data_IF_847864951590
#
_entry.id   IF_847864951590
#
_cell.length_a   1.000
_cell.length_b   1.000
_cell.length_c   1.000
_cell.angle_alpha   90.00
_cell.angle_beta   90.00
_cell.angle_gamma   90.00
#
_symmetry.space_group_name_H-M   'P 1'
#
loop_
_entity.id
_entity.type
_entity.pdbx_description
1 polymer ?
#
# COMPACT_ATOMS: atom_id res chain seq x y z
N UNK A 1 19.66 -26.39 3.85
CA UNK A 1 18.35 -25.65 4.19
C UNK A 1 18.94 -25.40 5.67
N UNK A 2 19.81 -24.27 5.79
CA UNK A 2 19.96 -23.49 7.69
C UNK A 2 18.76 -22.51 7.20
N UNK A 3 17.94 -22.82 8.73
CA UNK A 3 16.53 -21.67 8.76
C UNK A 3 17.71 -20.66 9.51
N UNK A 4 18.28 -19.74 8.62
CA UNK A 4 18.59 -18.61 9.10
C UNK A 4 17.71 -17.60 9.94
N UNK A 5 16.80 -17.77 10.77
CA UNK A 5 16.30 -16.48 11.74
C UNK A 5 16.99 -15.94 11.68
N UNK A 6 17.02 -14.83 10.62
CA UNK A 6 17.82 -13.59 10.55
C UNK A 6 17.01 -12.72 11.79
N UNK A 7 17.46 -12.88 13.20
CA UNK A 7 17.04 -11.66 14.03
C UNK A 7 17.32 -10.84 14.12
N UNK A 8 16.02 -9.49 13.53
CA UNK A 8 15.84 -8.44 13.75
C UNK A 8 16.70 -7.82 14.91
N UNK A 9 17.64 -7.38 14.81
CA UNK A 9 18.19 -6.32 15.78
C UNK A 9 17.96 -5.17 15.90
N UNK A 10 16.60 -5.20 16.08
CA UNK A 10 15.55 -4.73 16.63
C UNK A 10 14.91 -4.62 18.06
N UNK A 11 15.27 -3.91 19.06
CA UNK A 11 14.79 -4.43 20.50
C UNK A 11 13.58 -4.44 20.86
N UNK A 12 12.99 -5.63 21.22
CA UNK A 12 11.63 -6.20 21.26
C UNK A 12 10.64 -5.30 21.97
N UNK A 13 11.19 -4.28 22.86
CA UNK A 13 10.32 -3.23 22.99
C UNK A 13 9.62 -2.08 22.20
N UNK A 14 10.42 -2.15 21.25
CA UNK A 14 10.62 -1.35 20.21
C UNK A 14 9.39 -1.68 19.02
N UNK A 15 9.69 -2.97 19.12
CA UNK A 15 8.90 -3.88 17.49
C UNK A 15 7.42 -4.36 18.60
N UNK A 16 6.89 -4.03 20.15
CA UNK A 16 5.82 -3.94 20.80
C UNK A 16 5.38 -2.36 20.44
N UNK A 17 5.95 -1.57 20.53
CA UNK A 17 5.79 -0.02 20.53
C UNK A 17 5.54 0.42 19.14
N UNK A 18 5.53 -0.18 18.15
CA UNK A 18 5.62 -0.02 16.69
C UNK A 18 4.54 -0.65 16.54
N UNK A 19 3.98 -1.86 17.03
CA UNK A 19 2.52 -3.07 16.94
C UNK A 19 1.33 -1.48 17.53
N UNK A 20 1.57 -0.76 18.58
CA UNK A 20 0.81 -0.15 19.07
C UNK A 20 -0.55 0.64 18.10
N UNK A 21 0.64 1.95 16.88
CA UNK A 21 -0.38 2.28 15.94
C UNK A 21 -1.08 1.30 15.46
N UNK A 22 -0.81 0.11 14.82
CA UNK A 22 -2.04 -0.61 14.05
C UNK A 22 -2.81 -1.53 15.51
N UNK A 23 -2.54 -2.41 16.08
CA UNK A 23 -3.46 -2.65 17.78
C UNK A 23 -4.44 -1.64 18.47
N UNK A 24 -4.10 -0.90 18.56
CA UNK A 24 -4.66 0.37 19.06
C UNK A 24 -5.11 1.45 18.66
N UNK A 25 -5.28 1.83 16.98
CA UNK A 25 -5.63 3.06 16.83
C UNK A 25 -7.11 2.47 16.42
N UNK A 26 -8.64 2.85 16.74
CA UNK A 26 -9.49 2.69 16.34
C UNK A 26 -10.35 2.43 14.58
N UNK A 27 -9.15 3.36 13.98
CA UNK A 27 -9.59 3.07 12.86
C UNK A 27 -9.16 1.51 11.99
N UNK A 28 -8.33 0.71 12.46
CA UNK A 28 -7.65 -0.44 12.51
C UNK A 28 -8.66 -1.37 13.14
N UNK A 29 -9.11 -1.17 13.98
CA UNK A 29 -10.05 -2.04 14.97
C UNK A 29 -11.35 -1.73 13.85
N UNK A 30 -12.14 -0.86 13.57
CA UNK A 30 -13.03 -0.67 12.44
C UNK A 30 -12.80 -1.33 11.17
N UNK A 31 -11.81 -1.38 10.56
CA UNK A 31 -11.39 -1.98 9.18
C UNK A 31 -11.40 -3.74 9.63
N UNK A 32 -10.66 -4.37 10.81
CA UNK A 32 -10.93 -5.33 10.88
C UNK A 32 -12.28 -6.21 11.18
N UNK A 33 -13.29 -5.11 11.99
CA UNK A 33 -14.42 -5.72 12.50
C UNK A 33 -15.23 -5.68 10.94
N UNK A 34 -15.44 -4.27 10.16
CA UNK A 34 -16.08 -4.28 9.07
C UNK A 34 -16.01 -4.78 7.66
N UNK A 35 -14.35 -4.95 7.43
CA UNK A 35 -13.82 -5.48 6.30
C UNK A 35 -12.72 -6.35 6.09
N UNK A 36 -12.89 -7.95 6.43
CA UNK A 36 -11.97 -8.58 5.98
C UNK A 36 -11.43 -8.55 4.59
N UNK A 37 -12.13 -8.19 3.26
CA UNK A 37 -11.59 -8.38 1.92
C UNK A 37 -10.60 -6.97 2.41
N UNK A 38 -10.60 -5.47 2.90
CA UNK A 38 -9.88 -4.31 3.25
C UNK A 38 -8.74 -4.74 3.46
N UNK A 39 -8.57 -5.57 4.78
CA UNK A 39 -7.70 -5.85 5.42
C UNK A 39 -6.38 -6.66 4.90
N UNK A 40 -7.16 -7.83 4.36
CA UNK A 40 -6.50 -8.29 3.27
C UNK A 40 -6.17 -7.93 2.06
N UNK A 41 -6.67 -7.00 1.54
CA UNK A 41 -6.11 -6.33 -0.02
C UNK A 41 -5.17 -5.20 0.97
N UNK A 42 -5.32 -4.86 1.95
CA UNK A 42 -4.01 -3.40 2.75
C UNK A 42 -2.56 -4.67 2.89
N UNK A 43 -2.84 -5.77 3.38
CA UNK A 43 -1.71 -6.43 3.85
C UNK A 43 -1.00 -7.36 2.63
N UNK A 44 -1.75 -7.70 1.63
CA UNK A 44 -1.56 -8.37 0.74
C UNK A 44 -0.63 -7.07 -0.47
N UNK A 45 -1.18 -5.74 -0.30
CA UNK A 45 -0.17 -4.50 -1.03
C UNK A 45 0.91 -4.26 -0.04
N UNK A 46 0.91 -4.57 1.02
CA UNK A 46 2.09 -4.53 2.20
C UNK A 46 2.80 -5.55 1.63
N UNK A 47 3.07 -6.60 1.04
CA UNK A 47 4.00 -7.62 0.92
C UNK A 47 4.14 -7.27 -0.46
N UNK A 48 3.36 -6.79 -1.91
CA UNK A 48 3.77 -6.44 -3.03
C UNK A 48 4.78 -5.71 -3.06
N UNK A 49 4.59 -4.38 -2.23
CA UNK A 49 5.84 -3.51 -2.10
C UNK A 49 6.96 -4.08 -1.34
N UNK A 50 7.00 -5.11 -0.04
CA UNK A 50 7.61 -5.31 0.15
C UNK A 50 8.43 -6.77 -0.99
N UNK A 51 7.93 -7.50 -1.43
CA UNK A 51 8.42 -7.82 -2.44
C UNK A 51 9.10 -7.32 -3.91
N UNK A 52 8.61 -6.12 -4.04
CA UNK A 52 9.33 -5.18 -4.80
C UNK A 52 10.71 -4.72 -4.57
N UNK A 53 9.88 -4.12 -3.23
CA UNK A 53 11.88 -3.54 -2.53
C UNK A 53 12.77 -4.52 -3.11
N UNK A 54 12.57 -5.67 -2.60
CA UNK A 54 13.35 -6.57 -2.50
C UNK A 54 13.91 -7.14 -4.02
N UNK A 55 13.23 -7.15 -4.91
CA UNK A 55 13.58 -7.41 -6.27
C UNK A 55 14.38 -5.71 -7.14
N UNK A 56 14.15 -4.84 -6.41
CA UNK A 56 14.47 -3.87 -7.08
C UNK A 56 16.30 -3.38 -6.41
N UNK A 57 16.13 -3.76 -5.10
CA UNK A 57 16.95 -3.68 -4.22
C UNK A 57 18.51 -4.77 -4.06
N UNK A 58 17.59 -6.16 -3.82
CA UNK A 58 18.60 -7.27 -3.49
C UNK A 58 18.43 -8.07 -5.18
N UNK A 59 18.17 -7.40 -6.01
CA UNK A 59 18.30 -8.24 -7.56
C UNK A 59 17.52 -9.29 -7.69
N UNK A 60 16.32 -10.39 -6.68
CA UNK A 60 15.76 -10.92 -6.18
C UNK A 60 14.69 -11.51 -7.22
N UNK A 61 15.01 -12.17 -8.10
CA UNK A 61 13.62 -12.42 -9.17
C UNK A 61 12.07 -13.03 -7.83
N UNK A 62 12.59 -13.74 -6.89
CA UNK A 62 11.76 -13.98 -6.51
C UNK A 62 10.81 -12.95 -5.87
N UNK A 63 11.52 -12.13 -5.35
CA UNK A 63 10.72 -11.04 -4.86
C UNK A 63 9.67 -10.17 -5.73
N UNK A 64 10.21 -10.42 -7.05
CA UNK A 64 9.09 -9.89 -7.95
C UNK A 64 8.43 -10.70 -8.40
N UNK A 65 8.42 -11.82 -8.45
CA UNK A 65 7.02 -13.03 -8.12
C UNK A 65 6.45 -12.94 -6.95
N UNK A 66 6.90 -12.79 -5.43
CA UNK A 66 6.35 -12.77 -4.53
C UNK A 66 5.37 -11.10 -4.81
N UNK A 67 5.59 -10.32 -5.35
CA UNK A 67 5.49 -8.89 -5.72
C UNK A 67 4.08 -8.98 -6.52
N UNK A 68 4.16 -9.85 -7.71
CA UNK A 68 3.50 -9.66 -8.55
C UNK A 68 1.97 -10.47 -7.97
N UNK A 69 2.32 -12.25 -7.59
CA UNK A 69 1.07 -13.04 -6.95
C UNK A 69 0.48 -11.99 -5.72
N UNK A 70 1.24 -11.21 -4.93
CA UNK A 70 0.54 -10.81 -3.68
C UNK A 70 -0.75 -9.41 -4.30
N UNK A 71 -0.08 -8.72 -5.59
CA UNK A 71 -0.87 -8.15 -6.21
C UNK A 71 -2.02 -8.70 -6.91
N UNK A 72 -2.16 -10.18 -7.05
CA UNK A 72 -3.03 -10.52 -8.18
C UNK A 72 -4.21 -11.08 -7.04
N UNK A 73 -3.61 -11.87 -5.83
CA UNK A 73 -4.36 -12.24 -5.25
C UNK A 73 -5.32 -11.11 -4.23
N UNK A 74 -4.62 -9.47 -4.20
CA UNK A 74 -4.79 -8.36 -3.74
C UNK A 74 -6.21 -8.18 -4.57
N UNK A 75 -5.76 -8.38 -6.13
CA UNK A 75 -7.22 -7.62 -6.84
C UNK A 75 -8.00 -8.78 -6.57
N UNK A 76 -8.28 -10.18 -5.91
CA UNK A 76 -9.16 -10.82 -5.99
C UNK A 76 -10.03 -10.46 -4.63
N UNK A 77 -9.82 -9.35 -3.74
CA UNK A 77 -10.22 -8.95 -2.33
C UNK A 77 -10.88 -7.37 -3.32
N UNK A 78 -10.28 -6.52 -3.98
CA UNK A 78 -10.45 -5.64 -4.36
C UNK A 78 -10.16 -4.79 -5.63
N UNK A 79 -10.40 -4.32 -6.21
CA UNK A 79 -9.98 -3.79 -7.59
C UNK A 79 -9.13 -2.57 -7.48
N UNK A 80 -8.89 -2.29 -6.24
CA UNK A 80 -8.13 -0.88 -6.02
C UNK A 80 -6.72 -1.11 -6.26
N UNK A 81 -6.53 -2.61 -6.02
CA UNK A 81 -4.90 -2.77 -6.76
C UNK A 81 -4.68 -2.69 -8.23
N UNK A 82 -5.30 -2.22 -8.76
CA UNK A 82 -5.15 -1.79 -9.99
C UNK A 82 -4.00 -0.46 -10.39
N UNK A 83 -4.51 0.40 -9.99
CA UNK A 83 -3.55 1.60 -9.89
C UNK A 83 -2.17 1.49 -9.05
N UNK A 84 -1.83 0.56 -8.06
CA UNK A 84 -0.83 -0.06 -7.42
C UNK A 84 -0.12 -0.93 -8.45
N UNK A 85 -0.37 -1.80 -9.14
CA UNK A 85 0.31 -2.90 -9.85
C UNK A 85 0.49 -2.05 -11.71
N UNK A 86 -0.63 -0.63 -11.44
CA UNK A 86 0.05 -0.48 -12.88
C UNK A 86 2.03 0.76 -12.06
N UNK A 87 1.62 1.64 -11.11
CA UNK A 87 2.09 2.28 -10.84
C UNK A 87 3.59 1.38 -10.64
N UNK A 88 3.60 0.12 -9.87
CA UNK A 88 4.73 -0.92 -9.82
C UNK A 88 5.34 -1.34 -11.19
N UNK A 89 4.57 -1.83 -12.08
CA UNK A 89 4.84 -2.05 -13.04
C UNK A 89 5.91 -1.11 -14.19
N UNK A 90 5.10 -0.08 -13.91
CA UNK A 90 5.52 1.24 -14.72
C UNK A 90 6.88 1.39 -13.87
N UNK A 91 7.45 1.24 -12.93
CA UNK A 91 8.89 1.23 -11.95
C UNK A 91 9.53 0.33 -12.44
N UNK A 92 9.19 -1.16 -12.42
CA UNK A 92 10.01 -2.31 -13.08
C UNK A 92 10.59 -1.55 -14.60
N UNK A 93 10.28 -0.86 -15.19
CA UNK A 93 10.67 -0.44 -16.49
C UNK A 93 11.91 0.31 -16.32
N UNK A 94 11.87 1.02 -15.33
CA UNK A 94 12.95 2.24 -15.19
C UNK A 94 14.29 1.25 -14.23
N UNK A 95 13.57 0.64 -13.44
CA UNK A 95 14.80 -0.23 -12.87
C UNK A 95 15.28 -1.13 -13.44
N UNK A 96 14.63 -1.89 -14.52
CA UNK A 96 15.11 -2.50 -15.87
C UNK A 96 16.51 -2.25 -16.82
N UNK A 97 15.59 -0.88 -17.09
CA UNK A 97 16.56 -0.09 -18.01
C UNK A 97 17.78 0.13 -17.33
N UNK A 98 18.16 0.79 -16.19
CA UNK A 98 19.21 0.90 -15.03
C UNK A 98 20.74 -0.35 -15.05
N UNK A 99 19.78 -1.97 -14.49
CA UNK A 99 20.27 -2.86 -14.44
C UNK A 99 20.69 -3.58 -15.62
N UNK A 100 19.80 -3.15 -16.70
CA UNK A 100 20.44 -4.67 -17.72
C UNK A 100 20.34 -3.43 -19.44
N UNK A 101 21.46 -2.54 -19.15
CA UNK A 101 21.49 -1.38 -19.76
C UNK A 101 22.06 -1.89 -21.60
N UNK A 102 22.69 -3.28 -21.64
CA UNK A 102 23.33 -3.79 -22.94
C UNK A 102 21.94 -5.04 -23.25
N UNK A 103 20.65 -5.38 -22.43
CA UNK A 103 19.93 -6.58 -23.01
C UNK A 103 18.60 -6.16 -23.25
N UNK A 104 18.49 -5.65 -24.64
CA UNK A 104 17.20 -5.12 -24.62
C UNK A 104 15.61 -6.43 -24.72
N UNK A 105 15.82 -7.52 -24.32
CA UNK A 105 15.16 -8.44 -23.92
C UNK A 105 14.62 -8.54 -22.12
N UNK A 106 15.64 -8.05 -21.72
CA UNK A 106 15.39 -8.20 -20.18
C UNK A 106 14.14 -6.98 -19.72
N UNK A 107 13.71 -5.78 -20.17
CA UNK A 107 12.84 -5.02 -19.68
C UNK A 107 11.44 -5.82 -19.78
N UNK A 108 11.16 -6.09 -21.11
CA UNK A 108 10.17 -6.94 -20.83
C UNK A 108 9.71 -7.91 -19.80
N UNK A 109 10.71 -9.14 -19.77
CA UNK A 109 11.39 -9.87 -18.69
C UNK A 109 10.61 -9.52 -17.39
N UNK A 110 11.50 -8.26 -17.00
CA UNK A 110 11.33 -7.80 -15.51
C UNK A 110 9.93 -7.57 -15.39
N UNK A 111 9.41 -6.63 -16.53
CA UNK A 111 7.97 -6.41 -16.22
C UNK A 111 6.89 -7.82 -16.18
N UNK A 112 7.46 -8.05 -17.02
CA UNK A 112 6.95 -9.85 -17.01
C UNK A 112 6.49 -10.12 -15.68
N UNK A 113 7.52 -10.75 -14.96
CA UNK A 113 7.45 -11.01 -13.77
C UNK A 113 6.75 -10.62 -12.22
N UNK A 114 6.28 -9.19 -12.40
CA UNK A 114 5.93 -8.51 -11.68
C UNK A 114 4.16 -8.61 -11.89
N UNK A 115 3.76 -7.53 -13.73
CA UNK A 115 2.60 -7.41 -14.29
C UNK A 115 2.08 -9.16 -14.50
N UNK A 116 2.65 -9.69 -15.24
CA UNK A 116 2.00 -10.93 -15.20
C UNK A 116 0.75 -11.56 -14.79
N UNK A 117 1.06 -11.88 -13.26
CA UNK A 117 0.12 -12.20 -12.59
C UNK A 117 -0.72 -11.31 -12.40
N UNK A 118 -1.14 -10.29 -11.90
CA UNK A 118 -1.89 -9.19 -12.35
C UNK A 118 -3.15 -8.88 -13.45
N UNK A 119 -2.40 -9.19 -14.54
CA UNK A 119 -3.13 -8.95 -15.94
C UNK A 119 -3.66 -9.75 -16.32
N UNK A 120 -3.06 -11.37 -15.93
CA UNK A 120 -4.33 -12.94 -15.84
C UNK A 120 -5.06 -13.00 -14.89
N UNK A 121 -4.98 -12.18 -13.82
CA UNK A 121 -6.54 -12.09 -12.59
C UNK A 121 -7.34 -11.35 -13.06
N UNK A 122 -6.61 -9.98 -13.50
CA UNK A 122 -7.88 -8.93 -14.49
C UNK A 122 -8.79 -9.53 -15.37
N UNK A 123 -7.95 -10.61 -16.40
CA UNK A 123 -8.07 -11.33 -17.47
C UNK A 123 -9.29 -12.71 -17.13
N UNK A 124 -9.25 -13.24 -16.07
CA UNK A 124 -10.06 -14.14 -15.70
C UNK A 124 -10.79 -13.24 -15.21
N UNK A 125 -11.09 -12.27 -14.23
CA UNK A 125 -11.73 -11.73 -13.41
C UNK A 125 -13.16 -11.09 -14.60
N UNK A 126 -12.35 -10.43 -15.73
CA UNK A 126 -13.38 -9.96 -16.92
C UNK A 126 -13.99 -10.64 -17.56
N UNK A 127 -13.12 -11.57 -17.98
CA UNK A 127 -13.79 -13.16 -18.61
C UNK A 127 -15.44 -13.41 -17.88
N UNK A 128 -14.85 -13.74 -16.65
CA UNK A 128 -16.34 -14.34 -15.57
C UNK A 128 -17.13 -13.08 -15.78
N UNK A 129 -17.16 -11.80 -15.63
CA UNK A 129 -17.74 -10.82 -15.29
C UNK A 129 -18.67 -10.82 -16.83
N UNK A 130 -17.52 -10.83 -18.25
CA UNK A 130 -18.51 -11.57 -19.58
C UNK A 130 -19.34 -12.18 -19.31
N UNK A 131 -19.10 -13.30 -19.21
CA UNK A 131 -19.77 -14.71 -19.55
C UNK A 131 -20.87 -14.61 -18.66
N UNK A 132 -20.98 -13.73 -17.27
CA UNK A 132 -22.11 -14.25 -16.70
C UNK A 132 -22.96 -12.92 -16.86
N UNK A 133 -22.50 -11.56 -16.82
CA UNK A 133 -23.32 -10.62 -16.85
C UNK A 133 -23.23 -10.07 -18.50
N UNK A 134 -22.87 -10.38 -19.58
CA UNK A 134 -22.97 -9.97 -20.59
C UNK A 134 -22.36 -8.69 -20.69
N UNK A 135 -21.57 -7.88 -19.84
CA UNK A 135 -20.35 -7.16 -20.03
C UNK A 135 -19.72 -7.05 -19.19
N UNK A 136 -17.83 -6.81 -19.91
CA UNK A 136 -16.79 -6.91 -19.20
C UNK A 136 -16.70 -5.33 -18.56
N UNK A 137 -16.03 -5.99 -16.78
CA UNK A 137 -16.16 -4.69 -15.78
C UNK A 137 -17.05 -4.29 -15.36
N UNK A 138 -18.67 -4.92 -15.60
CA UNK A 138 -19.82 -4.60 -14.76
C UNK A 138 -19.77 -3.62 -13.76
N UNK A 139 -19.38 -4.49 -12.70
CA UNK A 139 -18.98 -4.96 -11.43
C UNK A 139 -18.08 -3.44 -11.12
N UNK A 140 -17.25 -2.72 -11.96
CA UNK A 140 -16.26 -1.62 -11.30
C UNK A 140 -17.04 -0.30 -12.25
N UNK A 141 -17.73 -0.61 -13.54
CA UNK A 141 -18.92 0.70 -14.31
C UNK A 141 -19.90 0.83 -13.30
N UNK A 142 -20.39 -0.16 -12.58
CA UNK A 142 -21.57 -0.08 -11.81
C UNK A 142 -20.99 0.70 -10.65
N UNK A 143 -20.22 0.83 -10.64
CA UNK A 143 -19.73 1.24 -8.87
C UNK A 143 -19.78 2.93 -8.75
N UNK A 144 -20.37 2.86 -7.50
CA UNK A 144 -21.03 4.82 -7.42
C UNK A 144 -19.49 5.25 -7.34
N UNK A 145 -19.12 6.41 -8.47
CA UNK A 145 -18.13 7.60 -8.92
C UNK A 145 -16.87 7.18 -9.03
N UNK A 146 -17.30 5.65 -9.79
CA UNK A 146 -16.29 5.33 -10.52
C UNK A 146 -16.14 6.05 -11.75
N UNK A 147 -14.78 6.68 -12.34
CA UNK A 147 -14.48 7.68 -12.94
C UNK A 147 -15.41 8.93 -13.28
N UNK A 148 -16.00 9.41 -12.27
CA UNK A 148 -17.00 10.52 -12.19
C UNK A 148 -16.39 11.75 -12.23
N UNK A 149 -15.13 12.27 -11.74
CA UNK A 149 -14.74 12.91 -11.85
C UNK A 149 -15.35 14.72 -11.70
N UNK A 150 -15.90 14.85 -10.74
CA UNK A 150 -16.67 15.86 -10.17
C UNK A 150 -15.91 17.15 -10.44
N UNK A 151 -16.49 18.08 -10.54
CA UNK A 151 -15.40 19.36 -10.87
C UNK A 151 -14.73 19.24 -12.31
N UNK A 152 -15.01 18.26 -12.59
CA UNK A 152 -13.15 17.92 -14.04
C UNK A 152 -12.51 16.95 -13.32
N UNK A 153 -11.73 16.54 -14.75
CA UNK A 153 -10.83 15.74 -14.14
C UNK A 153 -9.63 16.18 -13.24
N UNK A 154 -9.30 17.64 -13.57
CA UNK A 154 -8.13 17.73 -12.85
C UNK A 154 -8.57 18.59 -11.35
N UNK A 155 -9.44 18.53 -10.70
CA UNK A 155 -10.03 19.29 -9.89
C UNK A 155 -10.45 18.13 -8.97
N UNK A 156 -10.27 16.90 -9.31
CA UNK A 156 -10.60 15.71 -8.57
C UNK A 156 -9.36 15.20 -8.49
N UNK A 157 -8.45 15.43 -9.20
CA UNK A 157 -6.64 15.09 -9.45
C UNK A 157 -6.52 15.81 -7.95
N UNK A 158 -7.20 16.70 -7.88
CA UNK A 158 -6.31 18.00 -6.83
C UNK A 158 -7.18 16.86 -5.05
N UNK A 159 -8.36 17.15 -5.32
CA UNK A 159 -9.17 16.83 -4.15
C UNK A 159 -8.32 15.18 -4.04
N UNK A 160 -8.39 14.02 -4.93
CA UNK A 160 -7.72 13.19 -4.77
C UNK A 160 -5.97 13.18 -3.90
N UNK A 161 -5.51 14.23 -4.27
CA UNK A 161 -4.19 14.51 -3.65
C UNK A 161 -4.53 14.95 -2.52
N UNK A 162 -5.30 16.04 -1.95
CA UNK A 162 -5.55 16.51 -0.68
C UNK A 162 -6.16 15.20 0.18
N UNK A 163 -6.58 14.34 -0.08
CA UNK A 163 -7.37 13.42 0.60
C UNK A 163 -6.21 11.99 0.65
N UNK A 164 -5.29 12.00 0.04
CA UNK A 164 -4.44 11.13 0.63
C UNK A 164 -3.11 11.62 0.92
N UNK A 165 -2.78 13.24 0.60
CA UNK A 165 -2.02 13.99 1.66
C UNK A 165 -2.31 14.31 2.80
N UNK A 166 -3.42 14.21 3.40
CA UNK A 166 -4.73 14.21 4.82
C UNK A 166 -4.19 12.55 5.10
N UNK A 167 -4.31 11.58 4.95
CA UNK A 167 -4.16 10.36 5.05
C UNK A 167 -2.65 10.00 5.29
N UNK A 168 -1.58 10.52 4.71
CA UNK A 168 -0.01 10.79 5.38
C UNK A 168 0.12 10.97 6.25
N UNK A 169 -0.55 12.89 6.54
CA UNK A 169 -0.46 12.96 8.20
C UNK A 169 -0.93 12.52 9.52
N UNK A 170 -1.68 11.17 8.94
CA UNK A 170 -2.09 10.01 9.85
C UNK A 170 -1.34 9.08 10.17
N UNK A 171 -0.16 8.97 9.21
CA UNK A 171 0.94 8.04 9.27
C UNK A 171 2.30 9.05 9.12
N UNK A 172 2.42 9.43 10.66
CA UNK A 172 3.90 10.14 10.34
C UNK A 172 5.02 9.18 10.90
N UNK A 173 4.80 7.64 10.96
CA UNK A 173 5.63 6.22 10.94
C UNK A 173 6.38 6.36 9.29
N UNK A 174 4.93 6.30 8.61
CA UNK A 174 5.60 6.38 7.15
C UNK A 174 6.58 7.17 6.79
N UNK A 175 5.98 8.66 7.21
CA UNK A 175 6.88 10.09 6.59
C UNK A 175 8.41 10.18 7.51
N UNK A 176 8.40 9.40 8.27
CA UNK A 176 9.90 9.22 9.14
C UNK A 176 10.76 8.28 8.54
N UNK A 177 9.79 6.97 7.86
CA UNK A 177 10.99 6.14 7.23
C UNK A 177 10.96 6.70 5.97
N UNK A 178 9.87 7.24 5.17
CA UNK A 178 10.62 8.19 3.47
C UNK A 178 11.53 9.21 4.10
N UNK A 179 11.64 9.80 5.06
CA UNK A 179 12.67 10.68 4.98
C UNK A 179 14.06 10.05 5.41
N UNK A 180 14.45 9.06 6.12
CA UNK A 180 15.17 8.17 6.43
C UNK A 180 15.57 7.49 5.33
N UNK A 181 14.93 7.10 4.39
CA UNK A 181 15.24 6.00 3.21
C UNK A 181 15.96 7.15 2.29
N UNK A 182 15.14 8.27 2.15
CA UNK A 182 15.40 8.99 0.72
C UNK A 182 16.74 9.81 1.47
N UNK A 183 17.32 10.10 2.45
CA UNK A 183 18.54 10.31 3.04
C UNK A 183 19.96 9.27 2.53
N UNK A 184 19.81 8.25 2.50
CA UNK A 184 20.79 6.62 2.96
C UNK A 184 20.26 6.19 1.88
N UNK A 185 19.55 5.88 0.72
CA UNK A 185 19.33 5.34 -0.40
C UNK A 185 18.37 5.96 -1.56
N UNK A 186 18.48 6.80 -2.30
CA UNK A 186 17.08 7.13 -3.04
C UNK A 186 16.52 6.03 -4.03
N UNK A 187 17.18 5.10 -4.19
CA UNK A 187 16.56 4.05 -5.57
C UNK A 187 15.30 3.27 -4.54
N UNK A 188 15.55 2.61 -3.36
CA UNK A 188 14.13 2.41 -2.59
C UNK A 188 13.36 3.16 -2.53
N UNK A 189 13.82 4.60 -2.37
CA UNK A 189 12.76 5.69 -2.07
C UNK A 189 11.58 5.66 -3.20
N UNK A 190 11.66 5.40 -4.32
CA UNK A 190 11.06 5.32 -5.37
C UNK A 190 10.05 4.01 -5.24
N UNK A 191 10.27 3.13 -4.50
CA UNK A 191 8.93 1.66 -4.11
C UNK A 191 8.49 2.09 -3.17
N UNK A 192 8.88 3.48 -1.88
CA UNK A 192 8.20 3.46 -1.07
C UNK A 192 7.25 4.42 -1.43
N UNK A 193 7.48 5.41 -2.51
CA UNK A 193 6.76 6.75 -2.92
C UNK A 193 5.52 6.00 -3.90
N UNK A 194 5.70 5.22 -4.21
CA UNK A 194 4.53 3.94 -5.23
C UNK A 194 3.25 3.91 -5.08
N UNK A 195 2.53 3.53 -3.26
CA UNK A 195 1.61 3.67 -2.41
C UNK A 195 1.29 4.86 -2.95
N UNK A 196 1.67 5.95 -2.60
CA UNK A 196 1.14 6.91 -2.58
C UNK A 196 0.48 7.56 -3.78
N UNK A 197 1.57 7.37 -5.38
CA UNK A 197 1.16 7.40 -6.41
C UNK A 197 -0.24 6.60 -6.63
N UNK A 198 -0.01 5.20 -6.47
CA UNK A 198 -1.61 4.54 -6.69
C UNK A 198 -2.52 4.84 -5.36
N UNK A 199 -2.35 5.38 -4.39
CA UNK A 199 -3.33 5.63 -3.47
C UNK A 199 -4.36 7.28 -4.60
N UNK A 200 -3.10 8.15 -4.94
CA UNK A 200 -4.19 9.37 -5.74
C UNK A 200 -4.94 8.51 -6.72
N UNK A 201 -4.50 7.80 -7.44
CA UNK A 201 -4.86 6.77 -8.78
C UNK A 201 -5.93 6.30 -8.43
N UNK A 202 -6.13 5.69 -6.98
CA UNK A 202 -7.09 5.00 -6.51
C UNK A 202 -8.45 5.97 -6.18
N UNK A 203 -8.26 6.81 -5.80
CA UNK A 203 -9.11 7.91 -4.91
C UNK A 203 -9.76 8.64 -6.32
N UNK A 204 -8.75 9.18 -7.08
CA UNK A 204 -8.73 10.23 -8.18
C UNK A 204 -10.02 9.20 -9.14
N UNK A 205 -9.97 8.06 -9.77
CA UNK A 205 -10.80 6.94 -10.45
C UNK A 205 -11.77 6.76 -9.82
N UNK A 206 -12.23 6.93 -8.60
CA UNK A 206 -13.59 6.95 -7.87
C UNK A 206 -13.37 5.17 -7.35
N UNK A 207 -12.39 4.53 -7.63
CA UNK A 207 -12.65 3.40 -6.66
C UNK A 207 -12.34 3.96 -5.10
N UNK A 208 -13.06 2.69 -4.17
CA UNK A 208 -13.35 3.11 -2.45
C UNK A 208 -12.27 2.38 -1.79
N UNK A 209 -11.29 3.76 -1.68
CA UNK A 209 -10.09 4.08 -0.87
C UNK A 209 -10.31 5.34 0.30
N UNK A 210 -10.37 4.66 1.47
CA UNK A 210 -10.77 6.02 2.14
C UNK A 210 -9.27 6.41 3.14
N UNK A 211 -9.35 7.40 3.80
CA UNK A 211 -8.81 7.27 4.46
C UNK A 211 -7.91 6.52 5.77
N UNK A 212 -8.91 6.21 6.13
CA UNK A 212 -8.65 4.81 6.93
C UNK A 212 -8.00 3.75 6.28
N UNK A 213 -8.51 3.32 5.12
CA UNK A 213 -7.51 2.15 4.12
C UNK A 213 -5.84 3.02 3.98
N UNK A 214 -5.75 4.37 3.49
CA UNK A 214 -4.72 5.04 3.39
C UNK A 214 -3.51 5.14 4.46
N UNK A 215 -4.38 5.44 6.07
CA UNK A 215 -3.86 5.96 6.85
C UNK A 215 -2.89 3.92 7.56
N UNK A 216 -3.96 2.66 7.67
CA UNK A 216 -3.69 1.79 8.05
C UNK A 216 -2.53 1.27 6.58
N UNK A 217 -2.37 1.44 5.16
CA UNK A 217 -1.41 0.66 4.79
C UNK A 217 0.02 1.77 4.42
N UNK A 218 -0.30 3.18 4.99
CA UNK A 218 0.92 3.50 4.93
C UNK A 218 1.70 3.50 6.58
N UNK A 219 0.81 3.13 7.49
CA UNK A 219 1.29 2.53 9.00
C UNK A 219 2.28 1.14 8.44
N UNK A 220 1.43 -0.05 7.89
CA UNK A 220 2.27 -1.35 7.46
C UNK A 220 3.39 -1.15 6.66
N UNK A 221 3.40 -0.18 5.23
CA UNK A 221 4.76 0.15 4.88
C UNK A 221 5.59 0.74 6.04
N UNK A 222 5.48 1.42 6.70
CA UNK A 222 6.72 2.01 7.38
C UNK A 222 7.18 0.84 8.51
N UNK A 223 6.08 0.13 9.07
CA UNK A 223 6.52 -1.02 9.99
C UNK A 223 7.70 -2.16 8.90
N UNK A 224 7.01 -2.24 7.54
CA UNK A 224 8.08 -3.52 6.59
C UNK A 224 9.34 -2.88 6.67
N UNK A 225 8.99 -1.24 6.58
CA UNK A 225 10.40 -0.39 5.83
C UNK A 225 11.41 -0.18 7.14
N UNK A 226 10.96 -0.58 8.43
CA UNK A 226 12.01 -0.48 9.52
C UNK A 226 13.27 -1.52 9.53
N UNK A 227 14.50 -1.26 8.83
CA UNK A 227 15.67 -0.97 9.33
C UNK A 227 15.82 -2.60 10.33
N UNK A 228 16.88 -3.96 9.43
CA UNK A 228 17.01 -4.82 10.26
C UNK A 228 17.85 -4.63 11.74
N UNK A 229 18.63 -3.05 11.19
CA UNK A 229 20.00 -2.78 12.55
C UNK A 229 19.61 -0.95 12.64
N UNK A 230 18.40 -1.27 13.23
CA UNK A 230 18.36 0.62 13.11
C UNK A 230 19.43 1.13 14.19
N UNK A 231 20.13 2.34 13.96
CA UNK A 231 20.89 3.38 14.57
C UNK A 231 20.14 3.81 15.76
N UNK A 232 20.93 4.05 16.72
CA UNK A 232 20.10 4.57 17.63
C UNK A 232 19.26 5.51 17.97
N UNK A 233 19.14 6.49 17.05
CA UNK A 233 19.07 7.90 16.52
C UNK A 233 17.55 7.73 16.31
N UNK A 234 18.04 6.31 15.15
CA UNK A 234 16.46 6.00 14.22
C UNK A 234 15.45 5.54 15.42
N UNK A 235 16.07 4.76 16.38
CA UNK A 235 15.36 3.92 17.53
C UNK A 235 14.50 5.07 18.20
N UNK A 236 15.03 5.82 18.64
CA UNK A 236 14.38 7.02 19.54
C UNK A 236 13.61 7.40 18.34
N UNK A 237 13.81 8.07 17.62
CA UNK A 237 12.56 8.80 16.77
C UNK A 237 11.66 7.86 16.34
N UNK A 238 12.34 6.58 16.35
CA UNK A 238 10.78 5.31 15.89
C UNK A 238 9.65 5.42 16.88
N UNK A 239 10.34 5.47 18.17
CA UNK A 239 9.66 4.88 19.53
C UNK A 239 8.78 6.27 19.79
N UNK A 240 9.32 7.50 19.62
CA UNK A 240 8.68 8.88 19.94
C UNK A 240 7.51 9.08 19.04
N UNK A 241 7.95 9.09 17.54
CA UNK A 241 7.12 8.64 16.00
C UNK A 241 5.62 8.35 16.25
N UNK A 242 5.95 6.81 16.88
CA UNK A 242 4.63 5.43 17.18
C UNK A 242 3.90 6.01 18.53
N UNK A 243 4.48 6.79 19.34
CA UNK A 243 3.51 7.00 20.59
C UNK A 243 2.69 8.24 19.76
N UNK A 244 3.54 9.25 19.44
CA UNK A 244 2.80 10.25 18.79
C UNK A 244 1.55 9.75 17.40
N UNK A 245 1.56 8.89 16.90
CA UNK A 245 0.91 8.17 15.78
C UNK A 245 -0.19 7.56 16.40
N UNK A 246 -0.01 6.99 17.57
CA UNK A 246 -0.82 6.33 18.18
C UNK A 246 -1.50 7.39 19.03
N UNK A 247 -1.04 8.27 19.48
CA UNK A 247 -1.93 9.50 20.05
C UNK A 247 -3.14 10.42 19.04
N UNK A 248 -2.11 10.66 18.29
CA UNK A 248 -2.71 11.19 16.77
C UNK A 248 -4.03 10.51 16.11
N UNK A 249 -4.42 9.41 16.27
CA UNK A 249 -5.51 8.33 15.79
C UNK A 249 -6.19 8.39 16.89
N UNK A 250 -6.44 9.05 17.93
CA UNK A 250 -7.12 8.97 18.77
C UNK A 250 -7.58 10.23 19.32
N UNK A 251 -6.87 11.60 18.59
CA UNK A 251 -7.06 12.90 18.90
C UNK A 251 -7.74 13.41 17.53
N UNK A 252 -7.16 13.07 16.40
CA UNK A 252 -7.46 13.39 15.00
C UNK A 252 -7.80 11.67 14.34
N UNK A 253 -8.63 11.13 14.46
CA UNK A 253 -8.95 10.00 14.03
C UNK A 253 -9.49 9.98 12.42
N UNK A 254 -8.97 9.39 11.63
CA UNK A 254 -9.13 9.29 10.14
C UNK A 254 -10.40 9.21 9.79
N UNK A 255 -11.09 9.80 9.11
CA UNK A 255 -12.49 10.10 8.70
C UNK A 255 -12.75 9.67 7.56
N UNK A 256 -13.78 8.93 7.43
CA UNK A 256 -14.64 7.95 6.61
C UNK A 256 -16.18 8.16 7.12
N UNK A 257 -17.22 8.01 6.25
CA UNK A 257 -18.65 7.84 6.63
C UNK A 257 -18.92 6.73 7.28
N UNK A 258 -18.49 5.46 6.85
CA UNK A 258 -18.81 4.13 7.65
C UNK A 258 -18.00 4.33 8.68
N UNK A 259 -16.96 4.52 9.36
CA UNK A 259 -15.98 5.17 10.25
C UNK A 259 -16.99 5.58 11.51
N UNK A 260 -17.60 6.51 11.06
CA UNK A 260 -18.14 7.99 11.75
C UNK A 260 -19.26 7.18 12.25
N UNK A 261 -19.88 6.63 11.23
CA UNK A 261 -21.17 5.90 12.16
C UNK A 261 -20.93 4.39 12.97
N UNK A 262 -19.96 4.22 12.67
CA UNK A 262 -19.58 2.40 13.42
C UNK A 262 -19.07 3.03 15.08
N UNK A 263 -17.58 4.39 15.04
CA UNK A 263 -17.77 4.68 16.31
C UNK A 263 -18.91 5.49 16.60
N UNK A 264 -19.83 5.88 16.26
CA UNK A 264 -21.21 6.58 16.63
C UNK A 264 -21.93 5.24 17.51
N UNK A 265 -21.74 4.09 17.09
CA UNK A 265 -22.35 3.08 17.57
C UNK A 265 -21.87 2.65 18.94
N UNK A 266 -20.79 2.71 18.98
CA UNK A 266 -19.87 2.18 20.41
C UNK A 266 -20.25 3.04 21.39
N UNK A 267 -20.58 4.50 21.02
CA UNK A 267 -20.41 5.60 22.48
C UNK A 267 -21.89 5.66 22.71
N UNK A 268 -23.09 4.82 21.80
CA UNK A 268 -24.40 4.35 22.46
C UNK A 268 -24.74 4.04 23.15
N UNK A 269 -23.52 2.88 23.78
CA UNK A 269 -23.97 1.58 24.41
C UNK A 269 -23.17 2.09 25.97
#
# INVERSE_FOLDING_TARGET
MRACSVRRDVPWWLVGLLLLPILGVPAVAYLVSESLPGIATLSLLAIAVQGFVRFARERSTEGGFSAGLALALAFCFSPITVPFALALGASTVFLARERFRDEPSAVPATVGVVVFPVVFVIAAWTFLQWRFSGAAFATLVDSPGFLAFPGGVWASLGAATVTVGLGLLHAPLYLLMAVSMGIREPLPLIGYLLPIAGSVVAVWTGLLFTQVSTTVLFTLLALIAVPRRPRRGLVFALAVVAVAQLALGWLWPPTSPGFAEWAGALTRV
#
